data_IF_192928129809
#
_entry.id   IF_192928129809
#
_cell.length_a   1.000
_cell.length_b   1.000
_cell.length_c   1.000
_cell.angle_alpha   90.00
_cell.angle_beta   90.00
_cell.angle_gamma   90.00
#
_symmetry.space_group_name_H-M   'P 1'
#
loop_
_entity.id
_entity.type
_entity.pdbx_description
1 polymer ?
#
# COMPACT_ATOMS: atom_id res chain seq x y z
N UNK A 1 0.10 -2.73 11.75
CA UNK A 1 -0.67 -2.42 10.61
C UNK A 1 -0.72 -0.88 10.99
N UNK A 2 -0.09 0.43 10.06
CA UNK A 2 -0.41 1.44 10.28
C UNK A 2 -1.36 2.42 9.42
N UNK A 3 -2.42 2.92 9.41
CA UNK A 3 -3.04 3.48 8.90
C UNK A 3 -3.33 5.41 8.66
N UNK A 4 -3.13 5.72 7.86
CA UNK A 4 -3.41 6.76 7.76
C UNK A 4 -4.74 7.03 7.22
N UNK A 5 -5.47 8.60 7.52
CA UNK A 5 -6.80 8.97 6.91
C UNK A 5 -6.53 10.50 6.42
N UNK A 6 -6.32 11.05 5.77
CA UNK A 6 -6.10 12.65 5.27
C UNK A 6 -7.61 13.31 4.38
N UNK A 7 -8.36 14.17 5.41
CA UNK A 7 -9.22 14.37 4.75
C UNK A 7 -9.66 15.59 5.72
N UNK A 8 -9.91 16.99 4.96
CA UNK A 8 -10.39 18.05 5.75
C UNK A 8 -11.75 17.99 6.42
N UNK A 9 -12.68 17.13 5.99
CA UNK A 9 -14.04 16.66 6.94
C UNK A 9 -13.53 16.31 8.38
N UNK A 10 -13.60 16.95 9.49
CA UNK A 10 -13.55 16.75 10.61
C UNK A 10 -14.53 14.87 10.87
N UNK A 11 -15.76 15.06 10.59
CA UNK A 11 -16.97 14.40 11.00
C UNK A 11 -16.44 13.25 9.81
N UNK A 12 -15.99 13.41 9.12
CA UNK A 12 -15.81 12.21 8.20
C UNK A 12 -14.69 11.61 8.70
N UNK A 13 -13.75 12.37 9.14
CA UNK A 13 -12.57 11.52 9.45
C UNK A 13 -12.60 10.58 10.55
N UNK A 14 -13.07 11.36 11.35
CA UNK A 14 -13.92 10.48 12.98
C UNK A 14 -14.52 9.87 12.25
N UNK A 15 -15.45 9.81 11.35
CA UNK A 15 -16.26 8.77 10.86
C UNK A 15 -15.69 7.26 10.37
N UNK A 16 -14.59 7.69 9.68
CA UNK A 16 -13.70 6.50 8.46
C UNK A 16 -13.07 6.25 9.63
N UNK A 17 -12.32 6.63 10.82
CA UNK A 17 -11.75 5.79 11.71
C UNK A 17 -12.51 5.18 12.58
N UNK A 18 -13.60 5.66 13.01
CA UNK A 18 -14.68 4.05 13.98
C UNK A 18 -14.75 3.23 13.04
N UNK A 19 -14.72 3.07 11.55
CA UNK A 19 -15.46 2.40 10.79
C UNK A 19 -14.56 1.31 10.43
N UNK A 20 -13.12 1.66 10.60
CA UNK A 20 -11.72 0.88 10.30
C UNK A 20 -11.36 0.35 11.97
N UNK A 21 -11.45 1.03 13.17
CA UNK A 21 -11.31 0.52 14.42
C UNK A 21 -11.87 -0.87 14.76
N UNK A 22 -13.79 -0.47 14.51
CA UNK A 22 -14.51 -1.65 14.35
C UNK A 22 -14.40 -2.66 13.42
N UNK A 23 -13.71 -2.35 12.12
CA UNK A 23 -13.37 -3.50 11.62
C UNK A 23 -12.21 -4.39 12.15
N UNK A 24 -10.98 -3.81 12.62
CA UNK A 24 -9.97 -4.33 13.38
C UNK A 24 -10.32 -4.85 14.03
N UNK A 25 -11.48 -4.64 14.93
CA UNK A 25 -11.75 -5.64 16.70
C UNK A 25 -12.42 -6.67 16.05
N UNK A 26 -13.41 -6.64 14.91
CA UNK A 26 -13.90 -7.96 14.50
C UNK A 26 -13.26 -8.99 13.79
N UNK A 27 -11.75 -8.38 12.99
CA UNK A 27 -11.21 -9.40 12.44
C UNK A 27 -9.67 -9.72 13.26
N UNK A 28 -9.28 -9.54 14.44
CA UNK A 28 -8.71 -9.56 15.18
C UNK A 28 -6.91 -8.34 14.48
N UNK A 29 -7.34 -8.01 14.01
CA UNK A 29 -6.05 -7.26 13.15
C UNK A 29 -5.88 -5.89 13.82
N UNK A 30 -4.61 -5.74 14.52
CA UNK A 30 -3.95 -4.66 14.99
C UNK A 30 -3.88 -3.58 14.68
N UNK A 31 -4.65 -2.04 14.21
CA UNK A 31 -4.31 -1.22 13.16
C UNK A 31 -4.08 -0.19 14.28
N UNK A 32 -2.96 0.62 13.71
CA UNK A 32 -2.54 1.63 14.62
C UNK A 32 -3.20 3.25 13.50
N UNK A 33 -3.97 3.89 13.70
CA UNK A 33 -4.91 4.67 12.59
C UNK A 33 -4.38 6.43 13.01
N UNK A 34 -3.28 7.10 11.81
CA UNK A 34 -3.24 8.85 11.67
C UNK A 34 -4.30 9.77 11.36
N UNK A 35 -4.85 10.45 11.55
CA UNK A 35 -5.53 11.34 11.41
C UNK A 35 -4.74 12.58 10.37
N UNK A 36 -4.62 13.47 9.25
CA UNK A 36 -4.20 14.22 8.98
C UNK A 36 -5.52 15.16 8.23
N UNK A 37 -5.88 16.47 8.92
CA UNK A 37 -6.41 17.38 8.24
C UNK A 37 -6.13 18.02 6.95
N UNK A 38 -5.07 17.84 6.49
CA UNK A 38 -4.37 18.68 6.03
C UNK A 38 -3.41 17.75 4.92
N UNK A 39 -2.79 17.66 3.08
CA UNK A 39 -1.68 17.44 2.91
C UNK A 39 -0.54 17.37 3.59
N UNK A 40 -0.08 18.62 4.05
CA UNK A 40 0.57 19.02 4.18
C UNK A 40 1.13 18.71 5.42
N UNK A 41 -0.52 17.91 6.65
CA UNK A 41 0.17 17.35 7.61
C UNK A 41 0.75 15.77 7.64
N UNK A 42 0.07 15.23 5.99
CA UNK A 42 0.64 13.99 5.91
C UNK A 42 1.86 14.06 5.24
N UNK A 43 2.29 15.09 4.39
CA UNK A 43 3.73 15.11 3.27
C UNK A 43 4.58 15.61 4.40
N UNK A 44 4.11 15.84 5.65
CA UNK A 44 5.28 16.45 6.73
C UNK A 44 5.73 15.63 7.67
N UNK A 45 5.15 14.28 8.06
CA UNK A 45 4.62 13.42 8.94
C UNK A 45 5.88 12.26 8.87
N UNK A 46 6.49 12.64 10.40
CA UNK A 46 8.24 11.71 10.12
C UNK A 46 7.64 10.72 11.06
N UNK A 47 6.44 10.14 11.61
CA UNK A 47 6.39 9.11 12.82
C UNK A 47 6.60 7.46 11.70
N UNK A 48 5.61 6.61 12.74
CA UNK A 48 6.30 5.50 11.80
C UNK A 48 5.52 5.27 10.39
N UNK A 49 6.04 4.75 9.37
CA UNK A 49 5.62 4.46 8.29
C UNK A 49 4.33 4.17 7.71
N UNK A 50 3.30 4.53 7.15
CA UNK A 50 2.34 4.60 6.58
C UNK A 50 2.21 3.16 5.71
N UNK A 51 1.74 2.16 6.26
CA UNK A 51 1.46 0.73 5.10
C UNK A 51 0.23 1.10 4.17
N UNK A 52 -0.29 1.83 4.31
CA UNK A 52 -1.72 2.38 3.73
C UNK A 52 -2.40 3.67 3.91
N UNK A 53 -2.56 4.34 2.96
CA UNK A 53 -3.41 5.91 3.47
C UNK A 53 -5.29 5.80 2.52
N UNK A 54 -5.64 6.61 3.96
CA UNK A 54 -7.27 6.96 2.99
C UNK A 54 -7.38 8.15 2.65
N UNK A 55 -6.85 8.63 1.07
CA UNK A 55 -6.74 9.85 0.71
C UNK A 55 -8.17 10.67 0.01
N UNK A 56 -8.78 11.66 0.72
CA UNK A 56 -9.19 12.63 -0.14
C UNK A 56 -8.84 13.07 -1.45
N UNK A 57 -9.52 13.37 -2.08
CA UNK A 57 -9.02 14.44 -3.14
C UNK A 57 -9.70 15.50 -3.44
N UNK A 58 -10.32 15.86 -2.47
CA UNK A 58 -10.94 16.88 -2.62
C UNK A 58 -10.34 17.70 -0.98
N UNK A 59 -9.09 18.09 -0.62
CA UNK A 59 -8.52 18.17 0.31
C UNK A 59 -8.48 19.75 0.27
N UNK A 60 -9.64 20.46 0.88
CA UNK A 60 -9.80 22.05 0.53
C UNK A 60 -9.14 22.85 -0.61
N UNK A 61 -7.66 23.05 -0.19
CA UNK A 61 -7.66 23.87 -2.00
C UNK A 61 -6.73 23.01 -2.84
N UNK A 62 -6.31 21.74 -2.06
CA UNK A 62 -4.90 21.08 -2.40
C UNK A 62 -5.73 19.71 -3.50
N UNK A 63 -5.90 18.91 -4.00
CA UNK A 63 -5.92 18.14 -4.88
C UNK A 63 -5.25 16.80 -4.31
N UNK A 64 -5.62 16.25 -3.75
CA UNK A 64 -5.36 14.56 -3.80
C UNK A 64 -4.57 13.76 -4.34
N UNK A 65 -4.31 14.15 -5.70
CA UNK A 65 -4.66 13.36 -6.55
C UNK A 65 -3.12 13.58 -6.89
N UNK A 66 -2.54 15.22 -6.92
CA UNK A 66 -0.81 15.41 -6.64
C UNK A 66 -0.31 14.98 -5.17
N UNK A 67 -1.54 15.02 -4.31
CA UNK A 67 -0.50 14.72 -2.80
C UNK A 67 -0.10 13.45 -3.35
N UNK A 68 -0.94 12.20 -3.80
CA UNK A 68 -0.39 10.85 -4.20
C UNK A 68 -0.07 10.87 -4.82
N UNK A 69 0.64 11.69 -5.77
CA UNK A 69 1.89 11.45 -7.04
C UNK A 69 3.13 11.78 -6.04
N UNK A 70 3.25 12.55 -5.07
CA UNK A 70 4.20 13.01 -4.14
C UNK A 70 4.56 11.77 -3.10
N UNK A 71 3.29 11.56 -2.91
CA UNK A 71 3.56 10.03 -2.17
C UNK A 71 4.32 8.79 -2.63
N UNK A 72 3.61 8.35 -3.71
CA UNK A 72 4.06 7.37 -4.89
C UNK A 72 5.71 7.46 -4.54
N UNK A 73 6.24 8.99 -4.96
CA UNK A 73 7.96 9.03 -5.10
C UNK A 73 8.11 9.00 -3.69
N UNK A 74 7.73 9.38 -2.52
CA UNK A 74 8.49 9.71 -0.85
C UNK A 74 8.02 8.17 -0.11
N UNK A 75 7.31 8.06 -0.43
CA UNK A 75 6.95 6.34 0.27
C UNK A 75 6.06 5.36 -0.98
N UNK A 76 7.11 4.50 -1.39
CA UNK A 76 6.62 4.32 -2.77
C UNK A 76 5.98 2.41 -2.11
N UNK A 77 6.18 2.13 -0.70
CA UNK A 77 5.01 1.09 -0.47
C UNK A 77 3.91 1.16 0.46
N UNK A 78 3.75 2.38 0.44
CA UNK A 78 2.37 3.16 1.44
C UNK A 78 1.33 2.85 0.11
N UNK A 79 0.33 2.29 0.34
CA UNK A 79 -0.93 1.91 -0.38
C UNK A 79 -1.63 3.01 -0.38
N UNK A 80 -2.00 3.59 -1.79
CA UNK A 80 -3.32 4.72 -1.52
C UNK A 80 -4.54 4.32 -1.92
N UNK A 81 -5.57 4.27 -1.25
CA UNK A 81 -7.01 4.48 -1.23
C UNK A 81 -7.44 5.57 -1.72
N UNK A 82 -8.27 5.74 -2.79
CA UNK A 82 -8.69 7.68 -2.93
C UNK A 82 -10.17 7.54 -2.22
N UNK A 83 -10.26 8.35 -1.69
CA UNK A 83 -11.89 8.93 -1.30
C UNK A 83 -12.32 10.18 -2.00
N UNK A 84 -13.83 9.84 -2.08
CA UNK A 84 -14.49 11.66 -2.74
C UNK A 84 -16.01 11.24 -2.99
N UNK A 85 -16.64 11.90 -3.04
CA UNK A 85 -18.01 12.06 -2.90
C UNK A 85 -18.46 11.67 -4.31
N UNK A 86 -17.50 12.14 -5.32
CA UNK A 86 -17.50 12.31 -6.89
C UNK A 86 -17.33 11.22 -7.72
N UNK A 87 -17.74 10.51 -8.14
CA UNK A 87 -17.21 8.82 -9.14
C UNK A 87 -16.26 9.36 -10.41
N UNK A 88 -16.42 10.42 -10.88
CA UNK A 88 -15.52 11.46 -11.90
C UNK A 88 -14.21 11.45 -11.74
N UNK A 89 -13.89 11.24 -10.74
CA UNK A 89 -12.40 11.40 -10.15
C UNK A 89 -11.62 10.08 -10.56
N UNK A 90 -12.73 8.63 -10.42
CA UNK A 90 -12.13 7.54 -10.99
C UNK A 90 -11.33 7.34 -12.23
N UNK A 91 -11.68 8.53 -13.00
CA UNK A 91 -10.95 8.52 -14.27
C UNK A 91 -10.01 9.64 -14.15
N UNK A 92 -9.72 10.25 -13.04
CA UNK A 92 -8.70 10.93 -13.16
C UNK A 92 -6.93 10.62 -12.90
N UNK A 93 -7.78 9.60 -11.74
CA UNK A 93 -6.69 8.83 -10.70
C UNK A 93 -5.58 7.62 -11.52
N UNK A 94 -5.66 7.34 -12.51
CA UNK A 94 -5.02 6.75 -13.49
C UNK A 94 -3.47 6.72 -13.63
N UNK A 95 -3.06 8.03 -13.69
CA UNK A 95 -1.87 8.41 -13.73
C UNK A 95 -0.67 8.57 -12.03
N UNK A 96 -1.79 7.89 -11.00
CA UNK A 96 -0.85 7.23 -9.74
C UNK A 96 -1.15 5.67 -9.32
N UNK A 97 0.02 5.78 -8.30
CA UNK A 97 0.16 4.00 -8.01
C UNK A 97 -1.22 4.42 -6.88
N UNK A 98 -1.97 3.38 -6.86
CA UNK A 98 -3.15 3.42 -6.25
C UNK A 98 -3.67 2.05 -6.24
N UNK A 99 -4.32 1.32 -4.92
CA UNK A 99 -4.94 0.03 -5.20
C UNK A 99 -6.42 0.33 -5.09
N UNK A 100 -6.86 1.06 -4.59
CA UNK A 100 -8.76 1.22 -4.53
C UNK A 100 -9.42 3.05 -4.67
N UNK A 101 -10.32 2.57 -4.94
CA UNK A 101 -11.00 3.94 -5.52
C UNK A 101 -12.39 3.56 -4.62
N UNK A 102 -12.98 4.37 -3.84
CA UNK A 102 -13.86 4.55 -2.97
C UNK A 102 -14.78 5.59 -3.02
N UNK A 103 -16.39 5.77 -3.32
CA UNK A 103 -17.03 6.82 -2.91
C UNK A 103 -17.65 6.96 -1.77
N UNK A 104 -17.33 8.31 -0.53
CA UNK A 104 -17.29 8.23 0.17
C UNK A 104 -18.52 7.66 0.73
N UNK A 105 -19.57 7.81 0.40
CA UNK A 105 -21.05 7.10 0.73
C UNK A 105 -21.66 5.09 0.88
N UNK A 106 -20.27 4.97 0.30
CA UNK A 106 -19.81 3.68 0.20
C UNK A 106 -19.04 2.92 0.65
N UNK A 107 -18.35 3.68 1.59
CA UNK A 107 -16.83 3.45 2.46
C UNK A 107 -17.02 2.38 3.20
N UNK A 108 -18.54 2.44 4.08
CA UNK A 108 -18.63 1.01 5.22
C UNK A 108 -18.84 0.10 4.63
N UNK A 109 -19.89 0.00 3.31
CA UNK A 109 -20.01 -1.02 2.64
C UNK A 109 -18.83 -2.24 2.50
N UNK A 110 -17.74 -1.19 2.03
CA UNK A 110 -16.63 -2.02 1.36
C UNK A 110 -15.35 -1.68 2.03
N UNK A 111 -15.10 -1.31 3.17
CA UNK A 111 -14.08 -1.77 4.10
C UNK A 111 -13.44 -2.55 4.03
N UNK A 112 -14.41 -3.63 4.11
CA UNK A 112 -13.97 -5.24 4.59
C UNK A 112 -12.87 -5.71 3.19
N UNK A 113 -13.56 -5.34 1.92
CA UNK A 113 -12.97 -5.32 0.63
C UNK A 113 -11.72 -4.96 0.32
N UNK A 114 -11.51 -3.48 1.20
CA UNK A 114 -10.47 -2.42 0.91
C UNK A 114 -9.25 -3.01 1.57
N UNK A 115 -9.52 -3.64 3.33
CA UNK A 115 -8.87 -3.91 4.07
C UNK A 115 -8.09 -5.38 3.52
N UNK A 116 -9.09 -6.00 2.87
CA UNK A 116 -8.87 -7.30 2.37
C UNK A 116 -7.69 -7.52 1.17
N UNK A 117 -8.12 -6.24 0.63
CA UNK A 117 -6.71 -5.55 -0.75
C UNK A 117 -5.48 -5.37 0.04
N UNK A 118 -5.55 -4.45 0.83
CA UNK A 118 -4.54 -4.09 1.41
C UNK A 118 -3.78 -4.97 2.15
N UNK A 119 -4.45 -6.12 2.86
CA UNK A 119 -3.63 -7.44 3.28
C UNK A 119 -2.95 -7.60 2.32
N UNK A 120 -3.57 -8.48 1.76
CA UNK A 120 -3.22 -9.22 0.22
C UNK A 120 -2.01 -8.68 -0.14
N UNK A 121 -1.53 -7.27 -0.57
CA UNK A 121 -0.75 -6.44 -1.12
C UNK A 121 0.36 -6.71 0.06
N UNK A 122 0.21 -6.24 1.37
CA UNK A 122 1.18 -6.52 2.63
C UNK A 122 1.56 -7.74 2.64
N UNK A 123 0.89 -8.93 2.79
CA UNK A 123 1.41 -10.22 2.84
C UNK A 123 2.52 -10.58 1.78
N UNK A 124 1.64 -10.24 0.56
CA UNK A 124 2.60 -9.95 -0.75
C UNK A 124 4.11 -9.32 -0.50
N UNK A 125 4.48 -8.10 -0.47
CA UNK A 125 5.20 -7.83 0.30
C UNK A 125 6.32 -7.98 1.56
N UNK A 126 5.50 -8.69 2.57
CA UNK A 126 6.05 -9.63 3.65
C UNK A 126 6.53 -10.86 3.72
N UNK A 127 5.93 -11.22 2.20
CA UNK A 127 6.56 -12.80 2.30
C UNK A 127 7.79 -12.62 1.34
N UNK A 128 8.78 -13.65 2.11
CA UNK A 128 10.38 -13.73 1.50
C UNK A 128 10.42 -14.90 1.16
N UNK A 129 11.10 -15.23 0.04
CA UNK A 129 11.55 -16.39 -0.28
C UNK A 129 13.12 -16.40 0.09
N UNK A 130 13.61 -17.52 1.09
CA UNK A 130 14.89 -17.51 1.41
C UNK A 130 15.41 -18.65 0.43
N UNK A 131 16.95 -18.27 -0.25
CA UNK A 131 17.38 -18.85 -1.65
C UNK A 131 18.50 -19.28 -1.03
N UNK A 132 19.11 -20.08 -1.30
CA UNK A 132 20.81 -20.47 -1.08
C UNK A 132 21.62 -20.37 -2.20
N UNK A 133 22.68 -19.23 -2.84
CA UNK A 133 22.81 -18.95 -3.61
C UNK A 133 24.46 -20.22 -4.20
N UNK A 134 24.79 -20.07 -5.36
CA UNK A 134 25.57 -21.14 -5.70
C UNK A 134 26.87 -20.59 -5.15
N UNK A 135 26.94 -19.71 -4.40
CA UNK A 135 28.24 -19.12 -4.04
C UNK A 135 27.94 -19.59 -1.92
N UNK A 136 27.10 -20.72 -1.86
CA UNK A 136 26.43 -20.78 -0.34
C UNK A 136 25.91 -19.78 0.36
N UNK A 137 26.00 -18.82 -0.04
CA UNK A 137 25.20 -17.48 0.62
C UNK A 137 23.86 -17.66 1.10
N UNK A 138 23.10 -17.32 2.20
CA UNK A 138 21.80 -17.26 2.39
C UNK A 138 20.84 -15.93 1.99
N UNK A 139 20.24 -15.56 0.95
CA UNK A 139 19.58 -14.46 0.65
C UNK A 139 18.29 -14.82 1.01
N UNK A 140 17.41 -13.21 0.94
CA UNK A 140 16.18 -13.38 1.20
C UNK A 140 15.34 -12.20 -0.23
N UNK A 141 14.60 -13.21 -0.86
CA UNK A 141 14.06 -12.13 -1.77
C UNK A 141 12.66 -11.97 -1.63
N UNK A 142 12.10 -10.86 -1.89
CA UNK A 142 10.82 -10.17 -1.72
C UNK A 142 10.26 -10.56 -3.23
N UNK A 143 9.10 -11.58 -3.26
CA UNK A 143 8.91 -11.92 -4.57
C UNK A 143 8.21 -10.90 -5.68
N UNK A 144 8.02 -9.53 -5.18
CA UNK A 144 7.30 -8.62 -6.10
C UNK A 144 8.60 -8.02 -6.60
N UNK A 145 9.64 -8.20 -6.24
CA UNK A 145 11.03 -7.72 -6.76
C UNK A 145 11.62 -8.22 -8.08
N UNK A 146 11.02 -9.74 -8.35
CA UNK A 146 11.64 -10.78 -8.96
C UNK A 146 10.36 -9.74 -9.90
N UNK A 147 11.98 -10.06 -11.36
CA UNK A 147 11.50 -9.14 -12.74
C UNK A 147 11.57 -10.08 -13.55
N UNK A 148 11.81 -11.52 -13.71
CA UNK A 148 12.10 -13.18 -14.08
C UNK A 148 13.29 -13.86 -13.50
N UNK A 149 12.87 -15.53 -13.75
CA UNK A 149 13.49 -15.99 -13.17
C UNK A 149 14.23 -17.27 -14.74
N UNK A 150 15.09 -17.52 -14.89
CA UNK A 150 15.41 -18.27 -15.95
C UNK A 150 16.11 -19.66 -15.22
N UNK A 151 15.91 -20.50 -15.76
CA UNK A 151 16.67 -22.35 -15.98
C UNK A 151 18.40 -22.03 -16.42
N UNK A 152 18.81 -22.27 -15.67
CA UNK A 152 20.21 -22.59 -15.84
C UNK A 152 20.92 -24.19 -15.75
N UNK A 153 21.74 -24.47 -16.00
CA UNK A 153 22.45 -25.73 -16.00
C UNK A 153 22.60 -25.93 -14.53
N UNK A 154 22.74 -25.35 -13.33
CA UNK A 154 23.37 -25.44 -12.64
C UNK A 154 22.56 -25.02 -11.10
N UNK A 155 21.12 -24.60 -11.38
CA UNK A 155 20.21 -23.97 -10.86
C UNK A 155 19.00 -23.14 -11.34
N UNK A 156 18.81 -21.64 -10.67
CA UNK A 156 18.02 -20.76 -11.52
C UNK A 156 18.59 -19.58 -11.40
N UNK A 157 18.50 -18.39 -12.26
CA UNK A 157 18.88 -16.98 -11.93
C UNK A 157 17.92 -16.43 -11.61
N UNK A 158 17.72 -15.71 -10.57
CA UNK A 158 16.70 -14.84 -10.32
C UNK A 158 17.06 -13.10 -10.50
N UNK A 159 16.60 -12.08 -11.77
CA UNK A 159 17.10 -11.22 -12.00
C UNK A 159 15.48 -10.23 -11.19
N UNK A 160 16.48 -9.15 -10.05
CA UNK A 160 15.05 -8.85 -9.60
C UNK A 160 15.50 -6.99 -10.12
N UNK A 161 14.76 -6.28 -9.21
CA UNK A 161 14.84 -4.76 -9.29
C UNK A 161 16.69 -4.29 -9.39
N UNK A 162 16.74 -4.62 -8.35
CA UNK A 162 18.25 -4.26 -7.60
C UNK A 162 19.25 -5.40 -7.84
N UNK A 163 19.16 -6.55 -7.98
CA UNK A 163 20.31 -7.39 -8.11
C UNK A 163 19.81 -8.76 -8.79
N UNK A 164 21.03 -9.27 -9.29
CA UNK A 164 21.04 -10.66 -10.08
C UNK A 164 21.57 -11.94 -9.15
N UNK A 165 20.91 -13.41 -8.95
CA UNK A 165 21.05 -13.89 -8.11
C UNK A 165 21.35 -15.33 -8.88
N UNK A 166 22.47 -16.01 -8.62
CA UNK A 166 22.27 -17.47 -8.83
C UNK A 166 22.56 -18.52 -8.08
N UNK A 167 20.69 -19.71 -8.03
CA UNK A 167 20.33 -19.97 -6.80
C UNK A 167 20.54 -21.48 -7.04
N UNK A 168 20.78 -22.08 -5.75
CA UNK A 168 20.38 -23.76 -5.95
C UNK A 168 19.74 -24.59 -6.34
N UNK A 169 18.41 -23.49 -6.20
CA UNK A 169 16.80 -24.19 -6.00
C UNK A 169 16.96 -24.03 -7.82
N UNK A 170 16.07 -25.31 -8.71
CA UNK A 170 15.50 -25.63 -9.52
C UNK A 170 14.20 -25.41 -9.92
N UNK A 171 13.45 -24.47 -11.06
CA UNK A 171 12.54 -24.36 -11.45
C UNK A 171 11.80 -25.83 -11.92
N UNK A 172 10.84 -26.56 -11.39
CA UNK A 172 9.92 -27.86 -11.60
C UNK A 172 9.42 -27.24 -12.69
#
# INVERSE_FOLDING_TARGET
MVIGICDDDKQWRESCKRTLEGFSLMIELTIEIKCFATAGELLEYKGTPLDAVFLDIELGRENGIFVAKKLNKAWPSCQIIYMSNYLHYATEIYNTEHIWFVVKKHFQDKVGEIISRILRDFEGNTFRIVLTTLKNEVISIVPSDIYYLEREKRGTRIVTVWNEYHVKERMR
#
